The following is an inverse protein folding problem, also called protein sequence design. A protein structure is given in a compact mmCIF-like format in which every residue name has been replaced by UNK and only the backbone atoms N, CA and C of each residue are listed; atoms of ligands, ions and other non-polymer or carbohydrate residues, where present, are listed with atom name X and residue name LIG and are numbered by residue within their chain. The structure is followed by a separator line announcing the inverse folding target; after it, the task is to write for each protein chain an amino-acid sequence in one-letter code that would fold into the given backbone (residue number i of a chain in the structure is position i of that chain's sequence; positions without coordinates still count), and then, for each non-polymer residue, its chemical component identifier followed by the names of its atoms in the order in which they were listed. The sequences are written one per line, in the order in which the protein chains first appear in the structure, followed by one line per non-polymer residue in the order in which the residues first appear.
data_IF_533884626573
#
_entry.id   IF_533884626573
#
_cell.length_a   1.000
_cell.length_b   1.000
_cell.length_c   1.000
_cell.angle_alpha   90.00
_cell.angle_beta   90.00
_cell.angle_gamma   90.00
#
_symmetry.space_group_name_H-M   'P 1'
#
loop_
_entity.id
_entity.type
_entity.pdbx_description
1 polymer ?
#
# COMPACT_ATOMS: atom_id res chain seq x y z
N UNK A 1 9.33 -12.48 -15.54
CA UNK A 1 8.13 -11.79 -15.25
C UNK A 1 8.46 -11.69 -13.56
N UNK A 2 7.65 -10.54 -13.36
CA UNK A 2 7.03 -9.86 -12.35
C UNK A 2 6.71 -10.95 -11.33
N UNK A 3 6.82 -11.00 -9.71
CA UNK A 3 6.16 -11.93 -8.83
C UNK A 3 6.21 -11.39 -8.03
N UNK A 4 5.25 -10.86 -7.10
CA UNK A 4 5.01 -10.53 -5.91
C UNK A 4 4.73 -11.56 -4.47
N UNK A 5 5.20 -11.12 -3.24
CA UNK A 5 4.34 -11.96 -2.17
C UNK A 5 4.32 -11.37 -1.27
N UNK A 6 3.13 -11.55 -0.19
CA UNK A 6 2.64 -11.33 0.93
C UNK A 6 3.17 -12.14 1.70
N UNK A 7 4.47 -12.29 2.55
CA UNK A 7 4.36 -13.00 4.26
C UNK A 7 3.28 -12.41 4.70
N UNK A 8 3.07 -12.95 5.73
CA UNK A 8 1.72 -12.94 6.90
C UNK A 8 1.86 -13.98 7.65
N UNK A 9 1.93 -13.73 9.06
CA UNK A 9 1.96 -14.48 10.47
C UNK A 9 0.66 -14.94 10.58
N UNK A 10 0.16 -15.80 10.64
CA UNK A 10 -1.53 -16.03 10.96
C UNK A 10 -2.01 -14.84 11.82
N UNK A 11 -1.46 -15.08 13.06
CA UNK A 11 -1.53 -14.78 14.84
C UNK A 11 -1.81 -12.82 14.49
N UNK A 12 -0.79 -12.57 13.09
CA UNK A 12 -0.94 -11.31 13.16
C UNK A 12 -2.08 -10.52 12.31
N UNK A 13 -2.37 -11.54 11.51
CA UNK A 13 -3.76 -11.23 10.93
C UNK A 13 -5.02 -10.86 11.50
N UNK A 14 -5.20 -11.63 12.54
CA UNK A 14 -6.43 -11.88 13.43
C UNK A 14 -6.61 -10.75 14.33
N UNK A 15 -5.01 -10.24 15.04
CA UNK A 15 -5.04 -9.47 15.79
C UNK A 15 -5.45 -7.94 14.76
N UNK A 16 -4.56 -8.15 13.47
CA UNK A 16 -4.57 -6.50 12.62
C UNK A 16 -5.81 -6.16 11.99
N UNK A 17 -6.79 -7.62 11.34
CA UNK A 17 -7.50 -7.47 10.36
C UNK A 17 -8.77 -6.29 10.63
N UNK A 18 -9.43 -6.11 11.37
CA UNK A 18 -10.86 -5.67 11.99
C UNK A 18 -10.75 -4.34 13.14
N UNK A 19 -9.95 -4.95 13.89
CA UNK A 19 -9.49 -3.70 14.92
C UNK A 19 -8.97 -2.63 15.29
N UNK A 20 -7.89 -2.11 14.55
CA UNK A 20 -6.91 -1.59 14.41
C UNK A 20 -6.77 0.15 14.16
N UNK A 21 -8.20 -0.09 12.95
CA UNK A 21 -8.31 1.59 12.17
C UNK A 21 -9.72 1.27 12.15
N UNK A 22 -10.77 2.14 12.43
CA UNK A 22 -12.03 2.16 12.67
C UNK A 22 -12.64 3.32 11.91
N UNK A 23 -11.57 4.09 11.18
CA UNK A 23 -11.86 5.19 10.40
C UNK A 23 -11.08 5.40 9.60
N UNK A 24 -11.84 5.84 7.96
CA UNK A 24 -11.04 6.56 7.10
C UNK A 24 -10.07 7.20 7.30
N UNK A 25 -10.08 8.81 8.27
CA UNK A 25 -8.88 9.47 8.76
C UNK A 25 -7.83 8.83 9.09
N UNK A 26 -7.58 7.99 9.62
CA UNK A 26 -6.82 6.93 10.01
C UNK A 26 -6.11 6.24 9.21
N UNK A 27 -6.83 5.29 8.36
CA UNK A 27 -6.24 4.68 7.42
C UNK A 27 -5.34 5.82 6.30
N UNK A 28 -6.13 6.73 6.23
CA UNK A 28 -5.52 7.35 4.95
C UNK A 28 -4.73 8.55 5.92
N UNK A 29 -3.98 8.48 6.89
CA UNK A 29 -2.98 9.20 7.22
C UNK A 29 -1.80 8.00 7.46
N UNK A 30 -2.05 7.09 7.05
CA UNK A 30 -0.69 5.81 6.91
C UNK A 30 -0.61 6.17 5.26
N UNK A 31 -1.24 6.28 4.69
CA UNK A 31 -0.98 6.51 3.28
C UNK A 31 -0.29 7.76 3.10
N UNK A 32 -0.70 8.82 3.77
CA UNK A 32 0.33 10.40 3.63
C UNK A 32 1.17 10.08 4.43
N UNK A 33 1.51 9.19 5.43
CA UNK A 33 2.52 8.99 6.22
C UNK A 33 3.72 8.15 5.72
N UNK A 34 3.24 6.96 4.59
CA UNK A 34 4.52 6.29 3.75
C UNK A 34 5.14 7.10 2.25
N UNK A 35 3.79 8.12 1.82
CA UNK A 35 4.36 9.31 0.80
C UNK A 35 5.49 9.95 1.51
N UNK A 36 5.11 11.03 2.85
CA UNK A 36 6.22 11.83 3.32
C UNK A 36 7.61 10.68 3.45
N UNK A 37 7.52 9.65 4.05
CA UNK A 37 8.61 8.58 3.80
C UNK A 37 9.62 8.30 2.27
N UNK A 38 8.46 8.64 1.36
CA UNK A 38 8.78 8.39 -0.27
C UNK A 38 9.71 9.85 -0.76
N UNK A 39 9.56 10.61 0.45
CA UNK A 39 10.03 12.32 -0.41
C UNK A 39 8.99 12.26 -1.23
N UNK A 40 7.82 12.43 -1.40
CA UNK A 40 6.74 12.74 -1.74
C UNK A 40 6.43 14.29 -1.50
N UNK A 41 6.08 15.29 -2.48
CA UNK A 41 6.53 16.82 -1.97
C UNK A 41 4.87 16.97 -1.77
N UNK A 42 4.08 15.92 -3.02
CA UNK A 42 2.66 16.18 -3.54
C UNK A 42 1.73 15.13 -3.00
N UNK A 43 0.68 14.82 -2.27
CA UNK A 43 -0.03 13.82 -2.06
C UNK A 43 -2.19 14.24 -2.23
N UNK A 44 -2.21 13.38 -3.55
CA UNK A 44 -3.42 14.00 -4.30
C UNK A 44 -4.39 12.78 -3.21
N UNK A 45 -5.71 13.37 -2.56
CA UNK A 45 -6.65 12.33 -2.01
C UNK A 45 -8.23 12.59 -2.98
N UNK A 46 -8.17 11.64 -3.72
CA UNK A 46 -9.65 11.63 -5.03
C UNK A 46 -10.84 10.54 -4.16
N UNK A 47 -11.97 11.15 -3.12
CA UNK A 47 -13.00 10.49 -2.77
C UNK A 47 -13.88 10.47 -3.72
N UNK A 48 -14.25 8.98 -4.63
CA UNK A 48 -15.83 8.90 -5.41
C UNK A 48 -16.41 7.68 -3.98
N UNK A 49 -17.55 8.79 -3.56
CA UNK A 49 -18.21 8.25 -2.60
C UNK A 49 -19.31 7.32 -3.47
N UNK A 50 -19.89 7.94 -4.97
CA UNK A 50 -20.36 7.23 -6.12
C UNK A 50 -19.85 5.67 -6.38
N UNK A 51 -19.12 5.67 -6.45
CA UNK A 51 -17.83 4.33 -7.28
C UNK A 51 -17.96 3.99 -6.24
N UNK A 52 -17.41 4.37 -4.89
CA UNK A 52 -17.04 3.69 -3.76
C UNK A 52 -15.59 3.44 -3.98
N UNK A 53 -14.91 4.24 -4.30
CA UNK A 53 -13.56 4.02 -4.64
C UNK A 53 -12.81 5.27 -3.69
N UNK A 54 -11.39 5.07 -3.22
CA UNK A 54 -10.80 5.80 -2.74
C UNK A 54 -8.79 5.86 -3.41
N UNK A 55 -8.96 7.09 -4.30
CA UNK A 55 -7.49 6.84 -4.26
C UNK A 55 -6.18 7.76 -3.62
N UNK A 56 -5.29 7.56 -3.30
CA UNK A 56 -4.41 8.23 -2.82
C UNK A 56 -3.59 8.05 -3.31
N UNK A 57 -2.64 9.39 -4.31
CA UNK A 57 -1.46 9.64 -5.00
C UNK A 57 -0.46 10.49 -4.68
N UNK A 58 0.37 10.21 -4.61
CA UNK A 58 1.39 10.90 -4.13
C UNK A 58 2.54 10.74 -5.39
N UNK A 59 3.67 11.74 -5.69
CA UNK A 59 4.91 11.81 -6.46
C UNK A 59 6.63 11.62 -5.60
N UNK A 60 6.16 10.69 -4.88
CA UNK A 60 7.44 10.07 -4.34
C UNK A 60 8.38 9.52 -5.05
N UNK A 61 9.31 8.70 -4.62
CA UNK A 61 10.05 7.88 -5.24
C UNK A 61 10.06 6.83 -5.78
N UNK A 62 8.51 6.10 -5.71
CA UNK A 62 8.25 5.18 -6.34
C UNK A 62 8.77 4.06 -5.68
N UNK A 63 8.70 2.47 -5.96
CA UNK A 63 9.47 1.69 -5.40
C UNK A 63 9.74 0.33 -6.83
N UNK A 64 11.01 -0.35 -6.93
CA UNK A 64 11.28 -1.35 -6.98
C UNK A 64 10.41 -2.30 -6.94
N UNK A 65 10.40 -3.78 -7.94
CA UNK A 65 9.85 -4.86 -7.41
C UNK A 65 10.19 -5.11 -6.18
N UNK A 66 11.84 -5.32 -5.83
CA UNK A 66 12.50 -5.93 -4.79
C UNK A 66 12.00 -4.99 -3.63
N UNK A 67 12.11 -3.67 -3.01
CA UNK A 67 11.25 -2.41 -2.58
C UNK A 67 10.14 -3.22 -2.28
N UNK A 68 9.36 -3.66 -3.46
CA UNK A 68 7.53 -3.96 -2.63
C UNK A 68 7.56 -5.14 -1.88
N UNK A 69 8.49 -6.12 -2.14
CA UNK A 69 8.38 -7.64 -1.54
C UNK A 69 9.35 -7.47 -0.27
N UNK A 70 10.22 -6.76 -0.37
CA UNK A 70 10.99 -6.60 1.21
C UNK A 70 10.71 -5.84 1.94
N UNK A 71 9.43 -4.90 1.65
CA UNK A 71 9.47 -3.54 2.18
C UNK A 71 7.53 -3.40 2.20
N UNK A 72 7.68 -3.26 1.76
CA UNK A 72 5.80 -2.71 1.57
C UNK A 72 4.91 -3.93 1.67
N UNK A 73 5.34 -4.97 1.15
CA UNK A 73 4.38 -6.26 1.20
C UNK A 73 5.06 -7.29 2.52
N UNK A 74 6.15 -7.12 3.00
CA UNK A 74 6.66 -7.31 4.43
C UNK A 74 5.70 -6.87 5.31
N UNK A 75 4.90 -7.79 5.95
CA UNK A 75 4.24 -6.91 7.21
C UNK A 75 5.10 -6.85 8.67
N UNK A 76 4.91 -5.97 9.28
CA UNK A 76 6.24 -5.90 10.68
C UNK A 76 7.71 -5.42 9.88
N UNK A 77 7.58 -4.29 8.53
CA UNK A 77 8.51 -4.61 7.98
C UNK A 77 8.88 -2.93 8.77
N UNK A 78 9.67 -2.33 9.96
CA UNK A 78 10.47 -1.36 10.65
C UNK A 78 11.65 -0.63 9.52
N UNK A 79 10.87 0.42 9.16
CA UNK A 79 12.20 1.36 8.15
C UNK A 79 13.40 1.94 8.70
N UNK A 80 13.01 2.26 10.27
CA UNK A 80 13.81 2.56 11.06
C UNK A 80 15.13 2.00 11.38
N UNK A 81 14.92 0.64 11.43
CA UNK A 81 15.51 -0.72 11.90
C UNK A 81 16.53 -1.26 10.31
N UNK A 82 15.65 -0.56 9.49
CA UNK A 82 16.44 -0.79 7.62
C UNK A 82 17.76 0.22 7.89
N UNK A 83 19.02 -0.40 8.00
CA UNK A 83 20.27 0.63 7.60
C UNK A 83 20.57 1.02 6.19
N UNK A 84 19.57 -0.17 4.96
CA UNK A 84 19.82 0.59 3.73
C UNK A 84 18.23 1.07 3.71
N UNK A 85 17.22 1.50 4.11
CA UNK A 85 16.32 2.13 4.01
C UNK A 85 16.44 3.76 2.94
N UNK A 86 16.16 4.03 2.30
CA UNK A 86 16.15 5.25 1.63
C UNK A 86 15.60 6.18 2.53
N UNK A 87 15.80 7.41 3.34
CA UNK A 87 15.05 8.41 4.14
C UNK A 87 15.67 9.56 3.61
N UNK A 88 14.35 10.70 3.11
CA UNK A 88 14.22 11.94 2.42
C UNK A 88 15.63 12.59 3.18
N UNK A 89 16.13 13.63 2.77
CA UNK A 89 17.56 14.33 3.58
C UNK A 89 16.17 15.41 4.09
N UNK A 90 16.70 15.40 5.94
CA UNK A 90 16.07 16.35 6.57
C UNK A 90 14.61 16.00 7.36
N UNK A 91 14.38 14.91 6.87
CA UNK A 91 12.90 14.19 7.20
C UNK A 91 13.05 12.97 8.09
N UNK A 92 12.16 13.17 9.26
CA UNK A 92 11.84 12.09 10.19
C UNK A 92 11.14 10.97 9.71
N UNK A 93 11.76 9.59 9.42
CA UNK A 93 10.42 8.73 9.06
C UNK A 93 9.09 8.80 10.04
N UNK A 94 8.33 8.54 9.56
CA UNK A 94 6.98 8.61 10.17
C UNK A 94 6.11 7.37 10.29
N UNK A 95 6.50 6.83 9.45
CA UNK A 95 6.17 5.22 9.50
C UNK A 95 6.54 4.41 10.77
N UNK A 96 5.76 3.95 11.68
CA UNK A 96 6.20 3.34 13.09
C UNK A 96 6.09 2.07 13.10
N UNK A 97 4.99 1.54 12.55
CA UNK A 97 5.05 -0.21 13.01
C UNK A 97 5.02 -0.93 11.51
N UNK A 98 5.09 -0.44 10.17
CA UNK A 98 5.19 -1.30 8.92
C UNK A 98 3.88 -2.35 8.98
N UNK A 99 2.71 -1.75 9.41
CA UNK A 99 1.65 -2.24 9.65
C UNK A 99 0.31 -1.64 8.76
N UNK A 100 0.85 -0.78 8.49
CA UNK A 100 -0.52 0.66 8.15
C UNK A 100 -1.05 -0.10 6.63
N UNK A 101 0.04 -0.73 5.79
CA UNK A 101 -0.61 -1.38 4.68
C UNK A 101 -1.98 -1.97 4.94
N UNK A 102 -1.76 -3.13 5.60
CA UNK A 102 -3.01 -3.76 6.21
C UNK A 102 -4.03 -2.96 7.31
N UNK A 103 -4.09 -1.53 7.51
CA UNK A 103 -4.69 -0.59 7.74
C UNK A 103 -5.79 -0.57 6.53
N UNK A 104 -5.28 -0.72 5.42
CA UNK A 104 -6.03 -0.42 4.08
C UNK A 104 -7.48 -1.42 4.31
N UNK A 105 -6.81 -2.43 4.11
CA UNK A 105 -8.40 -4.00 4.57
C UNK A 105 -9.03 -3.23 5.42
N UNK A 106 -9.01 -2.36 6.56
CA UNK A 106 -10.17 -2.45 7.44
C UNK A 106 -10.90 -1.22 6.96
N UNK A 107 -11.27 -0.57 5.70
CA UNK A 107 -12.25 0.03 5.14
C UNK A 107 -12.42 -0.73 3.26
N UNK A 108 -11.42 -1.48 2.77
CA UNK A 108 -11.48 -1.80 1.73
C UNK A 108 -11.38 -2.87 1.51
N UNK A 109 -12.51 -4.25 0.52
CA UNK A 109 -11.87 -5.10 -0.21
C UNK A 109 -10.71 -5.56 -0.76
N UNK A 110 -10.67 -4.53 -1.61
CA UNK A 110 -9.25 -4.55 -2.82
C UNK A 110 -8.58 -3.70 -2.81
N UNK A 111 -7.43 -4.03 -3.01
CA UNK A 111 -6.54 -2.84 -2.84
C UNK A 111 -5.93 -2.52 -4.01
N UNK A 112 -5.44 -2.01 -5.28
CA UNK A 112 -4.46 -1.92 -5.99
C UNK A 112 -3.47 -0.86 -5.39
N UNK A 113 -2.63 -1.38 -6.39
CA UNK A 113 -1.03 -0.46 -6.36
C UNK A 113 -0.83 -0.28 -7.48
N UNK A 114 -0.30 0.96 -7.89
CA UNK A 114 0.87 1.35 -8.46
C UNK A 114 1.91 1.94 -8.21
N UNK A 115 3.19 1.77 -9.19
CA UNK A 115 4.39 2.39 -8.25
C UNK A 115 5.26 2.32 -9.89
N UNK A 116 5.83 3.72 -9.72
CA UNK A 116 6.50 4.07 -11.24
C UNK A 116 7.89 4.49 -10.19
N UNK A 117 9.17 3.45 -10.23
CA UNK A 117 10.75 3.97 -9.69
C UNK A 117 11.27 5.25 -10.66
N UNK A 118 11.81 6.41 -9.98
CA UNK A 118 12.57 6.50 -10.92
C UNK A 118 14.32 7.01 -10.66
N UNK A 119 14.60 7.13 -11.50
CA UNK A 119 16.60 7.31 -10.61
C UNK A 119 16.56 8.37 -10.38
N UNK A 120 18.03 8.50 -10.03
CA UNK A 120 18.27 10.08 -9.72
C UNK A 120 18.36 11.04 -10.94
N UNK A 121 18.33 11.03 -12.46
CA UNK A 121 17.99 11.98 -13.23
C UNK A 121 16.72 11.45 -13.85
N UNK A 122 15.30 11.41 -13.14
CA UNK A 122 14.29 11.65 -13.14
C UNK A 122 14.04 10.64 -14.56
N UNK A 123 14.37 9.45 -14.84
CA UNK A 123 14.51 8.22 -15.53
C UNK A 123 13.43 7.21 -15.34
N UNK A 124 12.88 6.30 -16.29
CA UNK A 124 11.81 5.44 -15.57
C UNK A 124 13.23 4.58 -15.65
N UNK A 125 13.02 3.49 -14.54
CA UNK A 125 13.46 2.51 -13.99
C UNK A 125 12.68 1.48 -14.64
N UNK A 126 11.44 1.37 -13.59
CA UNK A 126 10.74 0.36 -13.28
C UNK A 126 9.15 0.65 -13.20
N UNK A 127 7.85 0.26 -13.90
CA UNK A 127 6.66 0.16 -13.53
C UNK A 127 6.46 -0.86 -13.07
N UNK A 128 5.18 -0.78 -11.95
CA UNK A 128 5.34 -2.15 -10.74
C UNK A 128 3.51 -1.86 -10.62
N UNK A 129 2.83 -2.91 -10.92
CA UNK A 129 1.66 -2.80 -10.09
C UNK A 129 0.88 -3.82 -9.75
N UNK A 130 0.30 -4.06 -8.93
CA UNK A 130 -0.90 -5.25 -8.12
C UNK A 130 -1.72 -5.06 -7.47
N UNK A 131 -2.94 -5.96 -7.16
CA UNK A 131 -3.48 -6.00 -6.33
C UNK A 131 -3.50 -7.13 -5.41
N UNK A 132 -3.81 -6.55 -4.27
CA UNK A 132 -4.63 -7.07 -3.60
C UNK A 132 -5.73 -7.42 -2.94
N UNK A 133 -6.44 -8.38 -2.49
CA UNK A 133 -7.59 -9.04 -2.03
C UNK A 133 -7.72 -9.17 -0.69
N UNK A 134 -9.06 -8.95 0.11
CA UNK A 134 -8.87 -9.64 1.58
C UNK A 134 -9.52 -11.09 1.42
N UNK A 135 -10.47 -10.96 0.21
CA UNK A 135 -10.93 -12.97 0.47
C UNK A 135 -9.76 -13.93 0.37
N UNK A 136 -9.32 -13.42 -0.80
CA UNK A 136 -7.92 -14.27 -1.61
C UNK A 136 -6.63 -14.10 -0.33
N UNK A 137 -6.32 -13.18 0.12
CA UNK A 137 -5.73 -13.46 1.54
C UNK A 137 -6.05 -14.40 3.19
N UNK A 138 -7.37 -14.12 3.18
CA UNK A 138 -8.27 -15.08 4.48
C UNK A 138 -8.40 -16.33 3.74
N UNK A 139 -8.44 -16.88 2.31
CA UNK A 139 -8.31 -18.18 1.42
C UNK A 139 -7.07 -18.54 2.02
N UNK A 140 -5.92 -17.84 1.28
CA UNK A 140 -4.64 -18.52 1.51
C UNK A 140 -3.39 -18.65 3.15
N UNK A 141 -4.52 -17.80 3.95
CA UNK A 141 -4.14 -18.58 5.41
C UNK A 141 -5.20 -19.44 6.00
N UNK A 142 -6.88 -20.18 5.49
CA UNK A 142 -6.90 -21.02 5.88
C UNK A 142 -6.83 -22.46 5.17
N UNK A 143 -6.35 -22.17 3.92
CA UNK A 143 -5.86 -23.04 3.45
C UNK A 143 -3.93 -23.53 4.19
N UNK A 144 -3.70 -22.27 4.84
CA UNK A 144 -2.01 -22.83 5.33
C UNK A 144 -1.14 -22.57 4.81
N UNK A 145 -1.10 -22.09 3.62
CA UNK A 145 -0.21 -21.29 2.70
C UNK A 145 0.54 -20.01 3.33
N UNK A 146 1.82 -19.94 3.43
CA UNK A 146 2.50 -18.90 4.54
C UNK A 146 2.78 -18.01 3.53
N UNK A 147 2.57 -18.22 2.19
CA UNK A 147 2.52 -16.41 1.25
C UNK A 147 1.44 -16.54 0.37
N UNK A 148 0.50 -15.41 0.59
CA UNK A 148 -0.26 -14.89 -0.82
C UNK A 148 1.22 -14.13 -1.24
N UNK A 149 0.06 -14.57 -2.86
CA UNK A 149 0.62 -14.02 -4.35
C UNK A 149 -0.21 -12.76 -4.82
N UNK A 150 -0.40 -11.69 -4.52
CA UNK A 150 -0.63 -10.69 -5.38
C UNK A 150 -0.98 -10.74 -6.75
N UNK A 151 -2.22 -10.53 -7.55
CA UNK A 151 -2.33 -10.57 -8.75
C UNK A 151 -1.75 -9.10 -9.66
N UNK A 152 -0.91 -9.88 -10.60
CA UNK A 152 -0.05 -8.65 -10.91
C UNK A 152 -0.89 -7.07 -12.15
N UNK A 153 -0.56 -6.38 -12.68
CA UNK A 153 -1.15 -5.45 -12.96
C UNK A 153 0.03 -5.36 -14.41
N UNK A 154 -0.45 -5.47 -15.52
CA UNK A 154 0.47 -5.45 -16.90
C UNK A 154 0.95 -3.92 -16.73
N UNK A 155 2.13 -3.89 -16.80
CA UNK A 155 2.69 -2.53 -17.06
C UNK A 155 2.28 -1.63 -17.72
N UNK A 156 1.13 -1.56 -19.34
CA UNK A 156 0.52 -1.05 -19.77
C UNK A 156 -0.80 -0.45 -19.00
N UNK A 157 -1.09 -1.00 -18.12
CA UNK A 157 -2.45 -0.53 -17.25
C UNK A 157 -1.45 0.35 -15.99
N UNK A 158 -0.50 0.57 -16.46
CA UNK A 158 0.06 1.33 -14.94
C UNK A 158 -0.61 3.03 -14.91
N UNK A 159 -1.02 3.32 -14.35
CA UNK A 159 -1.98 4.81 -14.61
C UNK A 159 -1.11 6.17 -13.90
N UNK A 160 -0.05 5.80 -13.56
CA UNK A 160 1.31 7.07 -12.92
C UNK A 160 2.20 6.80 -13.91
N UNK A 161 2.86 8.16 -13.94
CA UNK A 161 4.15 7.98 -14.26
C UNK A 161 5.34 8.50 -14.19
N UNK A 162 4.82 8.64 -12.30
CA UNK A 162 6.06 8.61 -11.27
C UNK A 162 5.11 8.43 -9.47
N UNK A 163 6.09 8.46 -8.96
CA UNK A 163 5.62 7.88 -7.48
C UNK A 163 4.79 6.57 -7.51
N UNK A 164 3.67 6.92 -6.44
CA UNK A 164 3.06 5.67 -6.45
C UNK A 164 1.37 6.44 -6.17
N UNK A 165 0.43 5.20 -6.84
CA UNK A 165 -0.83 5.25 -6.41
C UNK A 165 -1.63 4.11 -5.45
N UNK A 166 -2.10 4.28 -4.90
CA UNK A 166 -3.12 3.37 -4.37
C UNK A 166 -4.69 3.62 -4.72
N UNK A 167 -5.33 2.57 -4.81
CA UNK A 167 -6.84 2.60 -5.21
C UNK A 167 -7.11 1.76 -4.00
N UNK A 168 -8.59 2.08 -3.59
CA UNK A 168 -9.01 1.32 -2.26
C UNK A 168 -10.52 0.96 -3.47
N UNK A 169 -10.32 -0.24 -3.44
CA UNK A 169 -12.09 -0.72 -4.08
C UNK A 169 -12.59 -1.04 -3.20
N UNK A 170 -14.32 -1.45 -3.42
CA UNK A 170 -14.93 -2.29 -2.79
C UNK A 170 -15.15 -1.55 -1.64
N UNK A 171 -15.11 -0.68 -0.62
CA UNK A 171 -15.47 0.05 0.56
C UNK A 171 -16.62 -0.61 1.59
N UNK A 172 -16.13 -0.91 2.56
CA UNK A 172 -16.67 -1.82 3.49
C UNK A 172 -17.82 -0.74 4.17
N UNK A 173 -19.22 -1.17 4.14
CA UNK A 173 -20.59 -0.62 4.28
C UNK A 173 -20.08 0.17 5.83
N UNK A 174 -19.42 -0.39 6.23
CA UNK A 174 -18.95 0.51 7.49
C UNK A 174 -18.59 1.99 7.31
N UNK A 175 -17.96 2.34 6.10
CA UNK A 175 -17.06 3.18 5.47
C UNK A 175 -17.84 3.98 5.17
N UNK A 176 -18.96 3.86 4.81
CA UNK A 176 -20.52 4.84 4.25
C UNK A 176 -19.90 6.31 4.99
N UNK A 177 -19.43 6.88 3.56
CA UNK A 177 -19.37 8.59 4.09
C UNK A 177 -20.90 9.17 4.29
N UNK A 178 -21.48 9.17 5.26
CA UNK A 178 -22.67 10.07 5.04
C UNK A 178 -22.16 11.00 4.50
N UNK A 179 -22.86 11.40 3.58
CA UNK A 179 -23.30 13.06 3.16
C UNK A 179 -23.25 13.91 4.01
N UNK A 180 -22.49 15.10 4.80
CA UNK A 180 -23.28 16.39 5.37
C UNK A 180 -24.32 16.56 5.02
#
# INVERSE_FOLDING_TARGET
MKSYKLTIDLSTLNHLGIGLYSNIPAVLSEAVANAWDADAKQVDIDIDTGRGIIKVKDDGWGMTEKEINERFLKVGYQKRNDKTAKIPNGRQPMGRKGIGKLALFAIANSIEVHSVKLNGHDRITEHNGFVMRADAIEQSIKAGHPEYKPEVVPEGKIKIKKGTLLMLRELKKSVQVTEP
#
